data_IF_898637515050
#
_entry.id   IF_898637515050
#
_cell.length_a   1.000
_cell.length_b   1.000
_cell.length_c   1.000
_cell.angle_alpha   90.00
_cell.angle_beta   90.00
_cell.angle_gamma   90.00
#
_symmetry.space_group_name_H-M   'P 1'
#
loop_
_entity.id
_entity.type
_entity.pdbx_description
1 polymer ?
#
# COMPACT_ATOMS: atom_id res chain seq x y z
N UNK A 1 -21.22 1.87 7.88
CA UNK A 1 -21.80 2.72 7.32
C UNK A 1 -21.00 3.87 7.36
N UNK A 2 -20.37 4.75 5.83
CA UNK A 2 -19.26 5.19 6.45
C UNK A 2 -20.44 6.46 6.31
N UNK A 3 -20.57 7.46 6.80
CA UNK A 3 -21.06 8.82 6.75
C UNK A 3 -20.40 9.82 5.27
N UNK A 4 -21.08 9.15 4.53
CA UNK A 4 -20.74 10.32 2.97
C UNK A 4 -20.75 11.30 3.54
N UNK A 5 -19.70 12.10 3.55
CA UNK A 5 -19.54 13.44 3.37
C UNK A 5 -18.32 13.40 2.86
N UNK A 6 -18.33 13.50 1.29
CA UNK A 6 -17.58 13.95 0.29
C UNK A 6 -17.63 15.70 0.56
N UNK A 7 -16.44 15.92 0.93
CA UNK A 7 -16.33 17.50 1.43
C UNK A 7 -15.66 18.45 -0.16
N UNK A 8 -16.24 18.07 -1.02
CA UNK A 8 -15.93 19.31 -2.47
C UNK A 8 -16.12 20.27 -2.20
N UNK A 9 -14.77 20.32 -1.35
CA UNK A 9 -14.89 22.08 -1.07
C UNK A 9 -13.38 22.28 -0.08
N UNK A 10 -12.02 21.57 -0.42
CA UNK A 10 -11.19 22.26 -0.04
C UNK A 10 -10.45 23.30 -1.23
N UNK A 11 -10.53 24.76 -1.02
CA UNK A 11 -9.48 25.57 -2.52
C UNK A 11 -8.17 25.42 -2.04
N UNK A 12 -7.93 24.36 -2.82
CA UNK A 12 -5.95 23.96 -2.89
C UNK A 12 -5.87 23.61 -4.05
N UNK A 13 -4.29 23.30 -4.22
CA UNK A 13 -4.34 23.22 -5.47
C UNK A 13 -4.53 21.22 -5.79
N UNK A 14 -4.99 20.71 -6.69
CA UNK A 14 -5.56 19.50 -7.36
C UNK A 14 -5.32 19.21 -8.19
N UNK A 15 -4.97 17.54 -8.39
CA UNK A 15 -4.52 17.03 -9.41
C UNK A 15 -5.87 15.71 -10.07
N UNK A 16 -6.52 16.00 -10.78
CA UNK A 16 -7.04 15.73 -11.50
C UNK A 16 -6.85 14.70 -12.88
N UNK A 17 -7.61 13.29 -13.28
CA UNK A 17 -6.65 12.39 -14.02
C UNK A 17 -8.15 12.35 -14.99
N UNK A 18 -7.90 12.15 -16.57
CA UNK A 18 -8.87 11.58 -17.56
C UNK A 18 -9.05 9.94 -17.22
N UNK A 19 -8.48 9.08 -16.70
CA UNK A 19 -8.70 8.03 -16.67
C UNK A 19 -9.92 7.81 -15.17
N UNK A 20 -10.33 8.55 -14.73
CA UNK A 20 -10.68 8.72 -13.16
C UNK A 20 -11.19 9.37 -12.77
N UNK A 21 -12.69 9.83 -12.63
CA UNK A 21 -13.34 11.05 -12.28
C UNK A 21 -12.47 11.69 -10.67
N UNK A 22 -11.98 11.05 -9.92
CA UNK A 22 -11.31 11.71 -8.77
C UNK A 22 -10.59 12.39 -9.02
N UNK A 23 -10.35 13.21 -7.82
CA UNK A 23 -9.19 14.44 -7.60
C UNK A 23 -8.76 14.29 -6.68
N UNK A 24 -7.29 14.73 -6.49
CA UNK A 24 -5.92 14.36 -5.06
C UNK A 24 -6.02 15.41 -5.06
N UNK A 25 -6.50 16.43 -3.41
CA UNK A 25 -6.60 17.74 -3.37
C UNK A 25 -5.09 18.00 -1.97
N UNK A 26 -4.46 19.32 -1.79
CA UNK A 26 -4.01 19.39 -0.97
C UNK A 26 -3.27 18.77 -0.28
N UNK A 27 -3.10 18.22 1.03
CA UNK A 27 -1.97 16.97 2.14
C UNK A 27 -2.04 16.33 1.48
N UNK A 28 -2.69 15.34 0.63
CA UNK A 28 -2.73 13.92 -0.09
C UNK A 28 -1.81 14.41 -1.24
N UNK A 29 -2.22 15.20 -2.13
CA UNK A 29 -1.32 15.56 -3.33
C UNK A 29 0.12 15.76 -3.26
N UNK A 30 0.24 16.74 -2.12
CA UNK A 30 1.42 16.96 -1.78
C UNK A 30 2.25 16.10 -1.53
N UNK A 31 1.82 14.64 -0.25
CA UNK A 31 2.01 13.53 -0.01
C UNK A 31 2.30 12.69 -1.40
N UNK A 32 1.48 12.17 -2.20
CA UNK A 32 1.32 12.23 -3.36
C UNK A 32 2.32 12.10 -4.42
N UNK A 33 3.28 13.59 -4.46
CA UNK A 33 4.09 14.04 -5.55
C UNK A 33 5.13 13.70 -4.93
N UNK A 34 5.70 13.93 -3.83
CA UNK A 34 6.61 13.47 -2.94
C UNK A 34 6.93 12.27 -3.14
N UNK A 35 6.59 11.07 -2.89
CA UNK A 35 6.37 9.89 -2.50
C UNK A 35 6.55 8.93 -3.75
N UNK A 36 6.29 9.74 -5.17
CA UNK A 36 6.72 8.75 -6.42
C UNK A 36 5.47 8.95 -7.40
N UNK A 37 4.17 9.68 -6.69
CA UNK A 37 3.08 9.77 -7.47
C UNK A 37 2.75 8.62 -8.12
N UNK A 38 1.88 8.54 -9.65
CA UNK A 38 1.45 7.63 -10.47
C UNK A 38 1.82 5.86 -10.30
N UNK A 39 3.04 6.01 -10.79
CA UNK A 39 3.63 5.45 -10.87
C UNK A 39 4.34 4.27 -9.02
N UNK A 40 4.20 4.38 -7.73
CA UNK A 40 4.30 4.05 -6.84
C UNK A 40 2.74 4.45 -6.63
N UNK A 41 1.44 4.73 -6.04
CA UNK A 41 0.51 4.53 -5.99
C UNK A 41 -0.82 4.38 -6.47
N UNK A 42 -0.37 4.63 -8.27
CA UNK A 42 -1.80 4.86 -8.99
C UNK A 42 -2.71 5.69 -9.31
N UNK A 43 -3.65 5.16 -9.71
CA UNK A 43 -5.03 6.41 -9.84
C UNK A 43 -5.69 6.57 -9.02
N UNK A 44 -6.57 7.48 -8.02
CA UNK A 44 -7.23 7.37 -7.59
C UNK A 44 -8.17 6.93 -7.69
N UNK A 45 -8.38 5.79 -6.59
CA UNK A 45 -10.12 5.26 -6.60
C UNK A 45 -11.13 6.01 -6.02
N UNK A 46 -11.13 6.80 -4.93
CA UNK A 46 -11.68 8.05 -4.49
C UNK A 46 -11.53 9.13 -4.40
N UNK A 47 -12.16 10.32 -3.89
CA UNK A 47 -12.17 11.95 -3.37
C UNK A 47 -11.94 10.78 -2.16
N UNK A 48 -11.86 12.60 -1.27
CA UNK A 48 -11.31 12.12 0.00
C UNK A 48 -12.70 11.29 0.91
N UNK A 49 -12.20 10.59 1.81
CA UNK A 49 -13.57 10.47 2.42
C UNK A 49 -13.55 10.33 4.02
N UNK A 50 -14.16 10.48 4.66
CA UNK A 50 -14.85 10.15 5.98
C UNK A 50 -14.84 8.66 6.97
N UNK A 51 -14.07 7.98 7.29
CA UNK A 51 -13.99 6.82 7.35
C UNK A 51 -13.84 6.37 9.35
N UNK A 52 -14.58 5.78 9.59
CA UNK A 52 -14.22 5.49 10.93
C UNK A 52 -12.85 4.92 11.53
N UNK A 53 -11.90 5.32 11.95
CA UNK A 53 -11.09 5.09 12.38
C UNK A 53 -10.01 4.80 13.60
N UNK A 54 -8.98 4.30 14.00
CA UNK A 54 -8.95 4.24 15.71
C UNK A 54 -9.45 4.54 16.43
N UNK A 55 -10.61 3.68 17.65
CA UNK A 55 -11.50 4.06 18.53
C UNK A 55 -12.53 4.49 17.67
N UNK A 56 -12.77 4.31 16.46
CA UNK A 56 -13.68 4.52 15.61
C UNK A 56 -13.70 6.65 15.49
N UNK A 57 -12.91 6.89 15.62
CA UNK A 57 -12.31 8.56 15.79
C UNK A 57 -12.43 8.74 14.23
N UNK A 58 -13.36 9.53 13.44
CA UNK A 58 -13.47 10.01 12.45
C UNK A 58 -12.03 10.16 11.32
N UNK A 59 -11.10 9.69 10.07
CA UNK A 59 -10.46 9.81 9.81
C UNK A 59 -10.70 10.07 7.89
N UNK A 60 -10.11 11.12 7.85
CA UNK A 60 -9.91 11.15 6.74
C UNK A 60 -8.85 10.64 6.11
N UNK A 61 -9.68 10.02 4.73
CA UNK A 61 -8.78 9.18 3.68
C UNK A 61 -9.00 9.28 2.37
N UNK A 62 -7.79 8.81 1.25
CA UNK A 62 -8.21 8.88 -0.14
C UNK A 62 -7.66 7.12 -0.52
N UNK A 63 -8.62 6.34 -1.69
CA UNK A 63 -8.01 5.01 -1.90
C UNK A 63 -7.47 5.32 -3.40
N UNK A 64 -6.10 4.73 -3.76
CA UNK A 64 -5.59 4.94 -5.16
C UNK A 64 -5.88 3.46 -5.64
N UNK A 65 -5.02 3.03 -6.20
CA UNK A 65 -5.04 1.97 -7.08
C UNK A 65 -4.00 0.58 -5.78
N UNK A 66 -2.89 1.57 -5.55
CA UNK A 66 -1.69 0.69 -4.52
C UNK A 66 -2.10 0.80 -3.28
N UNK A 67 -2.41 1.89 -2.64
CA UNK A 67 -2.39 2.61 -1.72
C UNK A 67 -4.01 3.09 -1.14
N UNK A 68 -4.12 3.42 0.61
CA UNK A 68 -4.65 4.06 0.95
C UNK A 68 -4.50 5.17 1.87
N UNK A 69 -4.46 6.49 1.73
CA UNK A 69 -3.80 7.41 2.29
C UNK A 69 -4.88 7.93 3.92
N UNK A 70 -4.36 7.90 4.86
CA UNK A 70 -4.63 8.30 5.96
C UNK A 70 -4.54 10.23 6.57
N UNK A 71 -5.18 10.47 6.95
CA UNK A 71 -4.53 11.92 7.55
C UNK A 71 -4.68 12.16 8.88
N UNK A 72 -3.86 12.32 9.67
CA UNK A 72 -3.30 12.22 11.23
C UNK A 72 -3.29 13.93 11.44
N UNK A 73 -4.34 14.60 11.60
CA UNK A 73 -3.99 15.97 11.62
C UNK A 73 -2.73 16.03 13.03
N UNK A 74 -2.91 15.03 13.98
CA UNK A 74 -2.28 15.50 15.43
C UNK A 74 -0.91 15.58 15.57
N UNK A 75 -0.70 14.54 14.42
CA UNK A 75 0.92 14.24 13.87
C UNK A 75 1.56 15.56 14.30
N UNK A 76 3.33 15.80 13.63
CA UNK A 76 4.21 16.37 12.82
C UNK A 76 3.41 16.85 11.57
N UNK A 77 3.65 17.92 11.18
CA UNK A 77 3.10 18.03 9.45
C UNK A 77 4.00 17.12 8.46
N UNK A 78 5.21 16.64 9.11
CA UNK A 78 5.40 15.42 7.97
C UNK A 78 5.42 14.34 8.28
N UNK A 79 4.32 14.02 9.19
CA UNK A 79 4.07 12.26 9.63
C UNK A 79 2.46 12.25 9.72
N UNK A 80 1.72 13.71 9.24
CA UNK A 80 0.39 13.56 8.69
C UNK A 80 -0.51 12.85 7.99
N UNK A 81 0.34 12.74 6.71
CA UNK A 81 -0.58 11.63 5.62
C UNK A 81 0.64 10.10 6.28
N UNK A 82 -0.35 9.09 6.20
CA UNK A 82 0.12 7.79 6.60
C UNK A 82 -0.14 7.38 5.79
N UNK A 83 0.23 5.89 4.72
CA UNK A 83 -0.37 4.88 4.23
C UNK A 83 -0.88 3.94 5.94
N UNK A 84 -2.29 2.96 4.79
CA UNK A 84 -2.65 2.22 5.36
C UNK A 84 -1.57 1.03 5.36
N UNK A 85 -1.99 0.13 6.43
CA UNK A 85 -1.21 -1.22 6.62
C UNK A 85 -1.83 -2.34 5.84
N UNK A 86 -2.37 -1.90 4.15
CA UNK A 86 -2.89 -2.85 3.13
C UNK A 86 -2.22 -4.49 3.34
N UNK A 87 -1.01 -4.28 3.37
CA UNK A 87 -0.40 -5.66 3.08
C UNK A 87 -0.78 -6.55 4.52
N UNK A 88 -0.93 -5.88 5.57
CA UNK A 88 -1.27 -7.10 6.92
C UNK A 88 -2.93 -7.05 6.55
N UNK A 89 -3.74 -6.12 6.47
CA UNK A 89 -4.93 -6.55 5.99
C UNK A 89 -5.42 -7.28 4.69
N UNK A 90 -4.85 -7.28 3.72
CA UNK A 90 -4.43 -8.14 2.76
C UNK A 90 -4.98 -9.83 2.83
N UNK A 91 -3.23 -10.05 3.66
CA UNK A 91 -3.48 -11.05 4.36
C UNK A 91 -4.73 -11.79 5.66
N UNK A 92 -5.46 -11.11 6.47
CA UNK A 92 -5.88 -10.77 7.25
C UNK A 92 -7.77 -11.36 6.37
N UNK A 93 -7.74 -10.72 5.51
CA UNK A 93 -9.21 -10.69 4.65
C UNK A 93 -9.14 -12.10 3.71
N UNK A 94 -7.50 -12.41 3.66
CA UNK A 94 -7.51 -13.88 2.70
C UNK A 94 -7.25 -15.26 3.90
N UNK A 95 -7.72 -14.80 5.52
CA UNK A 95 -8.10 -15.43 6.51
C UNK A 95 -6.53 -16.02 6.98
N UNK A 96 -5.53 -15.19 6.93
CA UNK A 96 -4.39 -15.48 7.00
C UNK A 96 -3.64 -14.29 7.89
N UNK A 97 -3.68 -15.34 9.66
CA UNK A 97 -2.96 -14.58 10.81
C UNK A 97 -1.70 -14.12 10.40
N UNK A 98 -0.99 -13.29 9.85
CA UNK A 98 0.33 -12.82 9.91
C UNK A 98 1.58 -12.94 10.78
N UNK A 99 1.05 -12.82 12.19
CA UNK A 99 1.64 -12.55 13.21
C UNK A 99 1.87 -14.33 13.64
N UNK A 100 1.30 -14.97 13.01
CA UNK A 100 0.96 -16.72 13.24
C UNK A 100 2.22 -16.78 12.21
N UNK A 101 2.52 -16.51 11.30
CA UNK A 101 3.21 -17.20 9.99
C UNK A 101 5.02 -17.16 10.87
N UNK A 102 5.13 -18.46 10.38
CA UNK A 102 6.51 -19.06 10.88
C UNK A 102 7.40 -17.92 10.53
N UNK A 103 8.51 -17.66 11.35
CA UNK A 103 10.03 -16.64 10.94
C UNK A 103 10.77 -17.09 10.25
N UNK A 104 11.22 -16.64 9.41
CA UNK A 104 12.15 -17.01 8.68
C UNK A 104 13.34 -18.05 9.26
N UNK A 105 13.64 -18.97 8.38
CA UNK A 105 14.27 -20.12 9.04
C UNK A 105 15.93 -19.71 8.40
N UNK A 106 16.93 -19.91 9.23
CA UNK A 106 18.29 -19.37 8.03
C UNK A 106 18.30 -18.65 7.72
N UNK A 107 18.09 -17.76 7.31
CA UNK A 107 17.86 -16.62 6.19
C UNK A 107 19.47 -16.77 5.57
N UNK A 108 19.49 -16.70 3.93
CA UNK A 108 21.12 -16.40 3.86
C UNK A 108 21.16 -15.04 4.20
N UNK A 109 22.85 -15.21 4.49
CA UNK A 109 24.00 -13.90 4.62
C UNK A 109 23.35 -12.42 4.08
N UNK A 110 22.80 -12.84 2.51
CA UNK A 110 22.45 -12.13 1.59
C UNK A 110 21.19 -10.96 1.95
N UNK A 111 20.40 -12.24 2.79
CA UNK A 111 19.55 -11.29 3.23
C UNK A 111 19.38 -10.43 4.67
N UNK A 112 18.26 -9.62 4.57
CA UNK A 112 17.98 -8.69 5.64
C UNK A 112 17.12 -9.13 6.67
N UNK A 113 17.66 -9.78 8.08
CA UNK A 113 16.00 -10.51 8.56
C UNK A 113 16.11 -9.28 9.62
N UNK A 114 14.22 -9.32 9.86
CA UNK A 114 13.71 -8.21 10.88
C UNK A 114 13.15 -8.83 12.22
N UNK A 115 14.09 -8.50 13.52
CA UNK A 115 13.47 -9.30 14.33
C UNK A 115 12.27 -8.57 14.66
N UNK A 116 11.47 -7.83 14.49
CA UNK A 116 10.38 -7.03 14.80
C UNK A 116 9.24 -7.67 14.40
N UNK A 117 9.27 -8.18 12.75
CA UNK A 117 8.29 -9.85 12.45
C UNK A 117 8.74 -11.07 12.21
N UNK A 118 10.28 -11.56 12.39
CA UNK A 118 10.68 -12.51 12.58
C UNK A 118 10.95 -12.95 11.31
N UNK A 119 10.76 -12.04 9.91
CA UNK A 119 10.30 -12.47 8.46
C UNK A 119 12.02 -11.61 8.04
N UNK A 120 12.39 -12.47 6.57
CA UNK A 120 13.48 -12.13 5.82
C UNK A 120 12.88 -11.29 4.73
N UNK A 121 14.24 -10.24 4.10
CA UNK A 121 14.20 -9.81 2.74
C UNK A 121 15.28 -10.03 2.19
N UNK A 122 15.39 -10.92 1.06
CA UNK A 122 16.10 -11.20 0.23
C UNK A 122 15.50 -10.69 -1.67
N UNK A 123 17.02 -10.74 -2.01
CA UNK A 123 16.92 -9.95 -3.30
C UNK A 123 15.53 -10.64 -3.91
N UNK A 124 14.86 -10.90 -5.09
CA UNK A 124 15.16 -8.83 -5.49
C UNK A 124 14.47 -8.00 -4.88
N UNK A 125 13.70 -8.19 -3.92
CA UNK A 125 12.43 -7.35 -3.51
C UNK A 125 13.82 -6.54 -2.21
N UNK A 126 14.64 -6.97 -1.60
CA UNK A 126 15.66 -6.39 -0.51
C UNK A 126 16.57 -5.05 -1.36
N UNK A 127 17.02 -5.19 -2.81
CA UNK A 127 17.25 -4.15 -3.46
C UNK A 127 16.46 -2.50 -4.03
N UNK A 128 15.05 -3.01 -4.07
CA UNK A 128 14.00 -2.39 -4.64
C UNK A 128 13.57 -1.79 -3.11
N UNK A 129 13.53 -2.15 -2.03
CA UNK A 129 12.68 -1.74 -0.69
C UNK A 129 13.93 -0.53 -0.06
N UNK A 130 15.10 -1.03 0.02
CA UNK A 130 16.24 -0.24 -0.33
C UNK A 130 16.53 1.60 -0.53
N UNK A 131 15.93 0.87 -1.59
CA UNK A 131 15.93 2.53 -2.78
C UNK A 131 14.44 3.06 -3.28
N UNK A 132 13.72 2.49 -2.50
CA UNK A 132 12.30 3.15 -2.68
C UNK A 132 11.81 3.78 -1.49
N UNK A 133 12.27 3.88 -0.35
CA UNK A 133 11.57 4.23 0.94
C UNK A 133 11.59 3.25 1.86
N UNK A 134 12.37 1.99 2.25
CA UNK A 134 12.33 1.03 2.86
C UNK A 134 11.08 1.02 4.35
N UNK A 135 11.32 1.07 4.98
CA UNK A 135 10.45 1.19 6.56
C UNK A 135 9.60 2.21 6.32
N UNK A 136 9.65 3.41 6.10
CA UNK A 136 9.21 4.66 5.98
C UNK A 136 7.64 4.89 5.31
N UNK A 137 7.93 3.58 3.92
CA UNK A 137 6.88 3.70 2.83
C UNK A 137 6.36 2.19 3.17
N UNK A 138 7.26 1.01 3.54
CA UNK A 138 6.41 -0.28 2.86
C UNK A 138 6.39 -0.86 4.63
N UNK A 139 6.80 -0.38 5.29
CA UNK A 139 7.00 -1.19 6.25
C UNK A 139 8.33 -2.20 6.52
N UNK A 140 8.16 -2.76 7.76
CA UNK A 140 8.22 -4.33 7.54
C UNK A 140 8.05 -5.61 6.91
N UNK A 141 8.96 -6.27 6.22
CA UNK A 141 8.41 -7.71 5.80
C UNK A 141 7.64 -8.44 7.06
N UNK A 142 6.27 -9.01 6.35
CA UNK A 142 5.36 -9.41 7.04
C UNK A 142 4.99 -11.34 6.36
N UNK A 143 5.78 -11.48 5.60
CA UNK A 143 6.05 -12.90 5.07
C UNK A 143 7.45 -13.24 4.47
N UNK A 144 7.73 -14.84 4.31
CA UNK A 144 8.43 -14.77 3.51
C UNK A 144 8.21 -14.64 1.88
N UNK A 145 9.10 -14.59 0.93
CA UNK A 145 8.48 -14.20 -0.33
C UNK A 145 8.52 -15.51 -1.28
N UNK A 146 7.10 -15.61 -1.70
CA UNK A 146 6.36 -17.15 -1.98
C UNK A 146 5.90 -16.67 -3.89
N UNK A 147 5.54 -17.73 -4.50
CA UNK A 147 4.61 -17.37 -5.76
C UNK A 147 3.05 -17.73 -5.31
N UNK A 148 2.77 -16.36 -5.77
CA UNK A 148 0.88 -16.41 -5.70
C UNK A 148 0.93 -15.99 -7.43
N UNK A 149 -0.44 -16.73 -7.53
CA UNK A 149 -1.18 -16.89 -8.95
C UNK A 149 -2.25 -15.31 -8.81
N UNK A 150 -2.20 -14.94 -9.79
CA UNK A 150 -3.14 -13.87 -10.28
C UNK A 150 -3.84 -14.16 -11.11
N UNK A 151 -5.39 -14.60 -10.86
CA UNK A 151 -6.33 -15.17 -11.63
C UNK A 151 -6.62 -14.11 -12.44
N UNK A 152 -6.74 -12.83 -12.91
CA UNK A 152 -7.25 -12.02 -13.44
C UNK A 152 -6.06 -11.57 -14.32
N UNK A 153 -4.90 -11.61 -14.41
CA UNK A 153 -3.64 -11.68 -15.07
C UNK A 153 -3.48 -13.29 -15.70
N UNK A 154 -4.08 -14.47 -15.82
CA UNK A 154 -3.40 -15.73 -15.57
C UNK A 154 -2.12 -16.14 -15.66
N UNK A 155 -1.40 -15.35 -14.30
CA UNK A 155 0.07 -15.53 -14.23
C UNK A 155 0.46 -15.71 -12.71
N UNK A 156 1.74 -16.38 -12.73
CA UNK A 156 2.20 -16.50 -10.92
C UNK A 156 2.93 -15.20 -10.89
N UNK A 157 3.07 -14.47 -9.73
CA UNK A 157 4.01 -13.71 -9.87
C UNK A 157 5.04 -14.32 -8.23
N UNK A 158 6.33 -13.98 -8.37
CA UNK A 158 6.71 -14.28 -7.13
C UNK A 158 6.20 -12.61 -6.29
N UNK A 159 5.92 -12.93 -4.73
CA UNK A 159 5.15 -12.20 -4.27
C UNK A 159 6.09 -11.97 -3.02
N UNK A 160 6.64 -10.31 -2.24
CA UNK A 160 6.15 -10.52 -0.82
C UNK A 160 5.32 -9.89 0.00
N UNK A 161 4.82 -9.66 0.66
CA UNK A 161 4.17 -8.98 1.71
C UNK A 161 4.71 -8.27 2.87
N UNK A 162 4.74 -6.99 2.71
CA UNK A 162 4.70 -5.99 3.63
C UNK A 162 3.55 -5.61 4.69
N UNK A 163 3.96 -4.63 5.53
CA UNK A 163 2.88 -4.12 6.99
C UNK A 163 2.17 -3.08 5.38
N UNK A 164 2.37 -2.50 4.46
CA UNK A 164 1.57 -1.28 3.94
C UNK A 164 1.74 -2.15 2.23
N UNK A 165 2.11 -2.85 2.04
CA UNK A 165 2.03 -3.04 0.77
C UNK A 165 2.55 -4.63 -0.09
N UNK A 166 2.24 -5.27 -1.00
CA UNK A 166 2.90 -6.84 -1.40
C UNK A 166 3.86 -5.90 -2.37
N UNK A 167 4.84 -6.61 -2.62
CA UNK A 167 5.30 -6.67 -4.01
C UNK A 167 5.41 -7.82 -4.91
N UNK A 168 5.42 -7.28 -6.03
CA UNK A 168 5.10 -8.55 -7.19
C UNK A 168 6.83 -8.00 -8.45
N UNK A 169 7.46 -9.68 -8.41
CA UNK A 169 8.12 -9.31 -9.35
C UNK A 169 8.00 -9.69 -10.74
N UNK A 170 8.33 -8.90 -11.68
CA UNK A 170 8.06 -8.72 -13.07
C UNK A 170 9.57 -8.87 -13.69
N UNK A 171 9.69 -10.70 -14.16
CA UNK A 171 11.34 -10.86 -14.65
C UNK A 171 10.83 -10.53 -16.26
N UNK A 172 9.92 -9.99 -17.05
CA UNK A 172 10.02 -9.83 -18.04
C UNK A 172 10.50 -8.15 -18.34
N UNK A 173 10.48 -7.48 -17.02
CA UNK A 173 10.55 -6.68 -17.03
C UNK A 173 11.99 -6.11 -16.38
N UNK A 174 12.79 -6.95 -16.29
CA UNK A 174 14.48 -6.99 -15.47
C UNK A 174 15.17 -5.95 -16.39
N UNK A 175 15.86 -5.02 -15.11
CA UNK A 175 16.33 -4.12 -15.61
C UNK A 175 15.45 -2.87 -15.63
N UNK A 176 13.93 -2.48 -15.79
CA UNK A 176 13.50 -1.19 -15.73
C UNK A 176 13.55 -0.76 -14.70
N UNK A 177 12.78 0.28 -14.40
CA UNK A 177 12.52 0.39 -13.04
C UNK A 177 10.75 0.00 -12.86
N UNK A 178 9.95 -0.89 -13.49
CA UNK A 178 9.00 -1.46 -13.54
C UNK A 178 9.08 -3.14 -12.83
N UNK A 179 10.75 -3.60 -12.87
CA UNK A 179 10.90 -4.99 -12.47
C UNK A 179 9.89 -5.67 -11.22
N UNK A 180 10.10 -4.16 -10.10
CA UNK A 180 9.48 -4.70 -9.36
C UNK A 180 8.15 -3.77 -8.84
N UNK A 181 6.85 -4.11 -9.24
CA UNK A 181 5.45 -3.22 -8.81
C UNK A 181 4.97 -3.78 -7.28
N UNK A 182 3.94 -2.71 -7.02
CA UNK A 182 3.44 -2.80 -6.10
C UNK A 182 1.90 -3.53 -6.62
N UNK A 183 1.79 -4.40 -6.01
CA UNK A 183 0.41 -4.90 -5.93
C UNK A 183 -0.98 -4.43 -5.55
N UNK A 184 -1.97 -4.20 -6.48
CA UNK A 184 -3.09 -3.30 -6.33
C UNK A 184 -4.21 -3.29 -4.94
N UNK A 185 -3.54 -3.55 -4.19
CA UNK A 185 -4.03 -3.70 -2.51
C UNK A 185 -4.97 -2.43 -2.30
N UNK A 186 -4.75 -1.15 -2.40
CA UNK A 186 -5.98 -0.19 -2.40
C UNK A 186 -6.83 -0.76 -3.25
N UNK A 187 -7.22 -1.06 -4.54
CA UNK A 187 -8.41 -1.24 -5.40
C UNK A 187 -8.77 -2.63 -4.78
N UNK A 188 -8.48 -3.39 -4.55
CA UNK A 188 -8.65 -4.85 -3.88
C UNK A 188 -9.74 -4.84 -2.36
N UNK A 189 -9.22 -3.30 -1.94
CA UNK A 189 -9.28 -3.35 -0.29
C UNK A 189 -11.34 -2.73 -0.93
N UNK A 190 -10.79 -1.73 -1.72
CA UNK A 190 -11.76 -0.93 -1.59
C UNK A 190 -13.17 -1.50 -2.78
N UNK A 191 -12.79 -2.81 -3.89
CA UNK A 191 -14.02 -3.39 -4.21
C UNK A 191 -14.54 -4.54 -3.08
N UNK A 192 -13.69 -5.06 -2.12
CA UNK A 192 -14.53 -5.96 -1.58
C UNK A 192 -15.16 -4.83 -0.19
N UNK A 193 -14.88 -3.74 -0.08
CA UNK A 193 -16.13 -2.47 0.98
C UNK A 193 -17.15 -2.21 -0.44
N UNK A 194 -17.21 -1.75 -1.45
CA UNK A 194 -18.41 -1.67 -2.43
C UNK A 194 -19.29 -2.95 -2.82
N UNK A 195 -19.02 -3.69 -2.48
CA UNK A 195 -20.00 -4.95 -2.36
C UNK A 195 -20.90 -5.22 -0.98
N UNK A 196 -20.56 -4.18 -0.15
CA UNK A 196 -21.63 -4.48 0.58
C UNK A 196 -22.64 -3.02 0.74
N UNK A 197 -24.04 -3.77 0.44
CA UNK A 197 -25.09 -2.56 0.49
C UNK A 197 -25.41 -1.58 1.56
#
# INVERSE_FOLDING_TARGET
MPIWVEYGGYSGEGRSFDETPHTILGGFLSYWEQNGGLARFGLPLTDELTEPGPGRMPTIVQYFERNRFELHPNNQPEFRVQLSLLGVRSLERSGVDWRSLPPAQNPPAECSYFVETGHSLCYPFKAYWEQNGGIALYGFPVSEAFWEYDEAQGKGFLVQYFERNRFEHHPELAGSAYEIQLGLLGRQLYQGWSQYP
#
